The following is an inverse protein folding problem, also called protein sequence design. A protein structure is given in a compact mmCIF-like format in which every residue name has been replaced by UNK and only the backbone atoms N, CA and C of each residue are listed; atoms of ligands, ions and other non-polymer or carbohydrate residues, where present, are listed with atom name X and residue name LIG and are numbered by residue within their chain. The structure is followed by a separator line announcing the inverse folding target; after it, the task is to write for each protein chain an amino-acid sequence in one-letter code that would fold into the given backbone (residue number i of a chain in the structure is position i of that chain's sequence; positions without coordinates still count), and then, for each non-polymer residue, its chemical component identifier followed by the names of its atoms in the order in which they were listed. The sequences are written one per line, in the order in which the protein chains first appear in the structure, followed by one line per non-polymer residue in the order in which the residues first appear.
data_IF_179599549584
#
_entry.id   IF_179599549584
#
_cell.length_a   1.000
_cell.length_b   1.000
_cell.length_c   1.000
_cell.angle_alpha   90.00
_cell.angle_beta   90.00
_cell.angle_gamma   90.00
#
_symmetry.space_group_name_H-M   'P 1'
#
loop_
_entity.id
_entity.type
_entity.pdbx_description
1 polymer ?
#
# COMPACT_ATOMS: atom_id res chain seq x y z
N UNK A 1 -69.78 -43.18 -0.96
CA UNK A 1 -70.92 -42.62 -0.95
C UNK A 1 -71.32 -41.46 -2.00
N UNK A 2 -71.67 -40.91 -3.06
CA UNK A 2 -72.70 -39.69 -3.53
C UNK A 2 -71.78 -38.89 -4.13
N UNK A 3 -71.41 -38.20 -5.09
CA UNK A 3 -72.17 -37.71 -6.53
C UNK A 3 -72.15 -36.60 -6.06
N UNK A 4 -71.75 -35.45 -6.57
CA UNK A 4 -72.39 -34.95 -8.01
C UNK A 4 -70.88 -33.54 -8.34
N UNK A 5 -70.61 -33.44 -9.64
CA UNK A 5 -70.72 -32.93 -11.08
C UNK A 5 -71.85 -31.90 -11.30
N UNK A 6 -71.18 -30.46 -12.21
CA UNK A 6 -71.99 -30.02 -12.95
C UNK A 6 -70.84 -28.28 -12.76
N UNK A 7 -70.92 -28.00 -13.79
CA UNK A 7 -70.89 -27.85 -15.32
C UNK A 7 -70.55 -26.83 -15.63
N UNK A 8 -69.50 -26.43 -16.28
CA UNK A 8 -69.30 -25.51 -17.69
C UNK A 8 -69.95 -24.35 -17.88
N UNK A 9 -69.22 -23.21 -18.15
CA UNK A 9 -69.72 -22.10 -19.37
C UNK A 9 -67.86 -21.64 -19.84
N UNK A 10 -67.94 -21.75 -21.21
CA UNK A 10 -66.84 -21.25 -21.88
C UNK A 10 -67.24 -19.86 -22.54
N UNK A 11 -66.78 -18.58 -22.29
CA UNK A 11 -66.84 -17.64 -23.56
C UNK A 11 -65.16 -17.28 -24.38
N UNK A 12 -65.13 -17.76 -25.46
CA UNK A 12 -64.01 -17.70 -26.12
C UNK A 12 -63.99 -16.22 -26.69
N UNK A 13 -62.87 -15.35 -26.87
CA UNK A 13 -62.35 -14.32 -27.77
C UNK A 13 -61.32 -14.23 -27.65
N UNK A 14 -61.32 -13.67 -29.23
CA UNK A 14 -59.87 -14.14 -30.33
C UNK A 14 -59.27 -13.23 -30.08
N UNK A 15 -57.93 -13.63 -30.30
CA UNK A 15 -56.72 -13.46 -30.28
C UNK A 15 -56.24 -12.26 -31.22
N UNK A 16 -54.68 -11.94 -31.11
CA UNK A 16 -54.19 -10.68 -31.99
C UNK A 16 -52.94 -11.48 -31.46
N UNK A 17 -52.37 -12.36 -32.52
CA UNK A 17 -50.87 -11.92 -32.60
C UNK A 17 -49.99 -10.86 -32.75
N UNK A 18 -49.18 -10.09 -31.85
CA UNK A 18 -48.10 -9.46 -32.52
C UNK A 18 -46.91 -9.88 -32.06
N UNK A 19 -45.88 -10.78 -32.96
CA UNK A 19 -44.90 -10.95 -33.12
C UNK A 19 -44.00 -9.42 -32.67
N UNK A 20 -43.24 -9.72 -31.77
CA UNK A 20 -42.17 -8.62 -31.23
C UNK A 20 -41.44 -9.14 -30.66
N UNK A 21 -40.04 -8.94 -31.98
CA UNK A 21 -38.93 -10.13 -31.75
C UNK A 21 -38.21 -9.84 -30.50
N UNK A 22 -37.29 -10.80 -29.68
CA UNK A 22 -36.32 -10.47 -29.09
C UNK A 22 -35.40 -9.92 -29.69
N UNK A 23 -34.81 -8.98 -29.73
CA UNK A 23 -34.09 -8.04 -29.72
C UNK A 23 -33.16 -8.02 -27.88
N UNK A 24 -32.12 -8.69 -28.23
CA UNK A 24 -31.17 -9.35 -27.14
C UNK A 24 -30.64 -7.96 -27.10
N UNK A 25 -30.81 -6.68 -25.42
CA UNK A 25 -30.09 -6.30 -25.16
C UNK A 25 -28.69 -6.53 -24.92
N UNK A 26 -27.74 -5.94 -25.32
CA UNK A 26 -26.38 -5.77 -25.57
C UNK A 26 -26.20 -5.21 -24.48
N UNK A 27 -26.14 -5.47 -22.67
CA UNK A 27 -25.53 -5.00 -21.91
C UNK A 27 -24.22 -3.53 -22.63
N UNK A 28 -25.03 -2.65 -23.06
CA UNK A 28 -23.93 -1.53 -22.94
C UNK A 28 -23.23 -1.40 -21.46
N UNK A 29 -22.10 -1.66 -21.35
CA UNK A 29 -21.61 -0.90 -20.12
C UNK A 29 -21.92 0.57 -19.90
N UNK A 30 -22.86 0.60 -18.56
CA UNK A 30 -23.41 1.85 -18.15
C UNK A 30 -22.21 2.37 -17.78
N UNK A 31 -22.20 3.76 -19.02
CA UNK A 31 -20.83 4.87 -18.92
C UNK A 31 -21.01 5.30 -17.64
N UNK A 32 -19.53 5.37 -17.04
CA UNK A 32 -19.03 5.92 -15.62
C UNK A 32 -19.65 7.00 -15.73
N UNK A 33 -20.31 6.65 -14.12
CA UNK A 33 -21.63 8.05 -13.17
C UNK A 33 -20.40 9.11 -13.43
N UNK A 34 -21.41 9.98 -13.95
CA UNK A 34 -20.92 11.44 -13.63
C UNK A 34 -20.02 11.75 -12.27
N UNK A 35 -18.83 11.84 -12.66
CA UNK A 35 -17.54 12.79 -11.72
C UNK A 35 -18.64 13.39 -11.23
N UNK A 36 -18.81 13.63 -9.33
CA UNK A 36 -19.65 14.31 -8.70
C UNK A 36 -18.34 16.02 -8.93
N UNK A 37 -19.25 16.50 -9.37
CA UNK A 37 -18.74 17.61 -9.26
C UNK A 37 -18.86 18.47 -7.93
N UNK A 38 -17.50 18.75 -7.04
CA UNK A 38 -17.83 19.18 -6.04
C UNK A 38 -18.61 20.85 -5.84
N UNK A 39 -19.43 21.02 -4.60
CA UNK A 39 -20.43 21.98 -5.06
C UNK A 39 -19.61 23.39 -4.26
N UNK A 40 -19.73 24.83 -4.54
CA UNK A 40 -18.85 25.87 -4.00
C UNK A 40 -19.00 26.10 -2.54
N UNK A 41 -18.51 26.50 -1.45
CA UNK A 41 -19.28 27.33 -0.28
C UNK A 41 -18.41 25.86 0.75
N UNK A 42 -19.02 26.24 1.99
CA UNK A 42 -18.46 25.52 3.13
C UNK A 42 -19.07 24.37 3.41
N UNK A 43 -18.69 23.25 3.92
CA UNK A 43 -19.33 22.10 4.32
C UNK A 43 -19.94 22.67 5.37
N UNK A 44 -21.05 21.60 5.36
CA UNK A 44 -22.40 21.31 6.25
C UNK A 44 -22.86 20.36 6.48
N UNK A 45 -23.11 19.95 7.77
CA UNK A 45 -24.46 18.37 8.41
C UNK A 45 -23.39 17.88 9.21
N UNK A 46 -23.40 16.70 8.72
CA UNK A 46 -22.49 15.75 9.53
C UNK A 46 -21.64 14.92 8.44
N UNK A 47 -20.55 14.86 8.90
CA UNK A 47 -19.51 13.57 7.95
C UNK A 47 -19.02 12.25 9.12
N UNK A 48 -19.47 11.17 8.44
CA UNK A 48 -19.00 10.39 9.09
C UNK A 48 -17.40 9.66 8.92
N UNK A 49 -16.66 9.70 9.32
CA UNK A 49 -15.35 9.18 8.66
C UNK A 49 -14.62 7.90 9.79
N UNK A 50 -14.45 6.85 8.95
CA UNK A 50 -13.43 5.79 9.48
C UNK A 50 -11.83 5.47 9.42
N UNK A 51 -11.23 5.55 10.02
CA UNK A 51 -10.01 5.38 10.30
C UNK A 51 -9.65 4.07 10.99
N UNK A 52 -8.38 3.54 10.69
CA UNK A 52 -7.71 2.73 11.54
C UNK A 52 -6.54 3.14 12.30
N UNK A 53 -6.32 2.53 13.33
CA UNK A 53 -4.85 2.22 13.98
C UNK A 53 -5.11 3.59 14.83
N UNK A 54 -3.82 4.27 15.21
CA UNK A 54 -3.09 5.61 15.48
C UNK A 54 -4.02 6.44 15.15
N UNK A 55 -4.02 6.70 13.41
CA UNK A 55 -4.46 7.82 12.65
C UNK A 55 -6.16 8.03 12.88
N UNK A 56 -6.64 6.72 13.58
CA UNK A 56 -8.31 6.58 14.02
C UNK A 56 -8.72 7.69 15.47
N UNK A 57 -7.31 7.43 15.84
CA UNK A 57 -7.70 7.80 17.52
C UNK A 57 -6.52 9.50 17.59
N UNK A 58 -5.80 9.68 16.20
CA UNK A 58 -5.08 11.17 16.44
C UNK A 58 -6.58 12.12 15.76
N UNK A 59 -7.35 11.85 14.42
CA UNK A 59 -8.45 12.36 13.92
C UNK A 59 -9.10 13.09 14.69
N UNK A 60 -9.95 13.08 16.05
CA UNK A 60 -10.76 13.57 16.60
C UNK A 60 -10.44 14.76 16.93
N UNK A 61 -9.10 15.13 17.35
CA UNK A 61 -8.67 16.01 17.51
C UNK A 61 -8.27 17.16 16.62
N UNK A 62 -7.86 16.38 15.46
CA UNK A 62 -7.09 16.93 14.15
C UNK A 62 -8.25 17.65 13.02
N UNK A 63 -9.17 16.72 12.90
CA UNK A 63 -10.26 17.21 12.57
C UNK A 63 -11.26 18.85 13.18
N UNK A 64 -11.05 19.19 14.43
CA UNK A 64 -11.39 20.48 14.66
C UNK A 64 -11.12 21.63 14.25
N UNK A 65 -9.64 21.39 13.62
CA UNK A 65 -9.13 22.72 12.27
C UNK A 65 -10.47 23.07 11.09
N UNK A 66 -10.74 21.74 10.39
CA UNK A 66 -11.71 21.65 9.26
C UNK A 66 -13.21 22.07 9.77
N UNK A 67 -13.52 22.16 10.71
CA UNK A 67 -14.65 22.71 11.54
C UNK A 67 -14.72 23.78 12.21
N UNK A 68 -13.41 24.08 12.36
CA UNK A 68 -13.49 25.39 12.69
C UNK A 68 -13.43 26.33 11.87
N UNK A 69 -12.71 26.16 10.39
CA UNK A 69 -12.57 26.76 9.13
C UNK A 69 -14.30 26.40 8.68
N UNK A 70 -15.50 25.31 8.99
CA UNK A 70 -16.61 25.34 8.13
C UNK A 70 -17.84 25.01 9.82
N UNK A 71 -18.27 26.45 10.50
CA UNK A 71 -19.10 26.00 11.13
C UNK A 71 -20.35 25.20 11.47
N UNK A 72 -20.52 24.99 10.00
CA UNK A 72 -21.95 24.07 9.82
C UNK A 72 -21.84 22.53 9.74
N UNK A 73 -20.51 22.18 10.12
CA UNK A 73 -19.98 20.69 9.94
C UNK A 73 -19.71 20.12 10.87
N UNK A 74 -19.82 19.01 11.01
CA UNK A 74 -19.44 17.98 12.45
C UNK A 74 -18.79 16.83 11.71
N UNK A 75 -17.64 16.66 11.99
CA UNK A 75 -17.02 15.50 11.73
C UNK A 75 -16.87 14.11 12.50
N UNK A 76 -17.42 13.32 12.60
CA UNK A 76 -17.88 12.24 13.37
C UNK A 76 -16.69 10.73 13.04
N UNK A 77 -15.82 10.62 13.70
CA UNK A 77 -15.01 10.22 13.98
C UNK A 77 -14.55 8.77 14.44
N UNK A 78 -14.66 7.55 13.96
CA UNK A 78 -14.62 6.18 14.20
C UNK A 78 -13.01 5.91 14.05
N UNK A 79 -12.28 5.25 14.97
CA UNK A 79 -11.61 4.23 14.76
C UNK A 79 -11.72 2.90 14.73
N UNK A 80 -11.12 2.28 14.44
CA UNK A 80 -11.21 0.32 14.11
C UNK A 80 -9.69 0.18 14.26
N UNK A 81 -9.91 -0.96 14.91
CA UNK A 81 -8.57 -1.94 14.72
C UNK A 81 -8.27 -2.76 13.19
N UNK A 82 -7.11 -2.63 13.07
CA UNK A 82 -6.58 -2.71 11.61
C UNK A 82 -7.19 -4.12 11.80
N UNK A 83 -6.83 -5.25 12.74
CA UNK A 83 -7.26 -6.48 12.54
C UNK A 83 -9.02 -7.01 11.89
N UNK A 84 -9.57 -6.00 12.44
CA UNK A 84 -11.38 -5.89 11.95
C UNK A 84 -11.77 -5.04 11.43
N UNK A 85 -10.94 -4.43 10.67
CA UNK A 85 -11.02 -3.22 9.55
C UNK A 85 -12.24 -3.79 8.52
N UNK A 86 -10.88 -5.04 8.01
CA UNK A 86 -11.50 -5.79 6.62
C UNK A 86 -12.83 -6.54 6.69
N UNK A 87 -13.24 -7.06 7.73
CA UNK A 87 -14.52 -7.41 8.00
C UNK A 87 -15.84 -6.44 8.37
N UNK A 88 -15.09 -5.17 8.90
CA UNK A 88 -16.13 -4.26 9.39
C UNK A 88 -16.86 -3.41 8.01
N UNK A 89 -15.95 -2.92 7.15
CA UNK A 89 -16.17 -2.87 5.72
C UNK A 89 -17.03 -3.47 5.01
N UNK A 90 -16.83 -4.64 5.51
CA UNK A 90 -17.59 -5.75 4.20
C UNK A 90 -19.08 -5.94 4.68
N UNK A 91 -19.40 -5.70 6.06
CA UNK A 91 -20.31 -5.77 6.72
C UNK A 91 -20.99 -4.57 6.43
N UNK A 92 -20.40 -3.32 6.63
CA UNK A 92 -20.80 -2.08 6.51
C UNK A 92 -21.38 -1.86 4.95
N UNK A 93 -20.86 -2.17 3.70
CA UNK A 93 -21.00 -2.01 2.58
C UNK A 93 -21.90 -2.79 2.36
N UNK A 94 -21.71 -4.28 2.84
CA UNK A 94 -23.03 -5.25 2.26
C UNK A 94 -24.90 -4.59 3.11
N UNK A 95 -24.45 -4.05 3.95
CA UNK A 95 -25.80 -3.72 4.60
C UNK A 95 -26.03 -2.16 3.74
N UNK A 96 -25.57 -1.68 3.08
CA UNK A 96 -25.41 0.02 2.94
C UNK A 96 -24.93 1.22 3.81
N UNK A 97 -24.83 0.55 5.14
CA UNK A 97 -24.35 1.47 6.29
C UNK A 97 -22.91 2.15 6.21
N UNK A 98 -22.91 2.29 5.45
CA UNK A 98 -21.21 2.92 5.25
C UNK A 98 -20.94 4.35 5.65
N UNK A 99 -19.70 4.28 6.12
CA UNK A 99 -19.28 5.88 6.62
C UNK A 99 -19.27 6.67 4.94
N UNK A 100 -18.97 8.19 5.46
CA UNK A 100 -18.68 9.57 4.02
C UNK A 100 -17.64 9.17 3.81
N UNK A 101 -16.80 8.67 4.70
CA UNK A 101 -15.33 9.06 4.17
C UNK A 101 -14.62 8.07 5.36
N UNK A 102 -13.55 7.13 4.14
CA UNK A 102 -13.15 6.58 4.86
C UNK A 102 -11.14 6.34 4.57
N UNK A 103 -10.61 6.34 5.60
CA UNK A 103 -8.85 5.88 5.29
C UNK A 103 -8.69 4.06 4.70
N UNK A 104 -8.05 4.07 3.47
CA UNK A 104 -8.25 2.79 3.19
C UNK A 104 -6.65 2.41 2.95
N UNK A 105 -6.30 1.72 2.79
CA UNK A 105 -5.19 0.69 2.71
C UNK A 105 -4.86 0.29 1.18
N UNK A 106 -5.81 0.81 -0.17
CA UNK A 106 -6.05 0.32 -1.24
C UNK A 106 -7.16 -0.54 -1.72
N UNK A 107 -7.26 -1.76 -1.05
CA UNK A 107 -8.38 -2.63 -0.95
C UNK A 107 -9.33 -2.47 -2.17
N UNK A 108 -8.87 -2.98 -3.24
CA UNK A 108 -9.74 -3.20 -4.84
C UNK A 108 -10.94 -4.09 -4.14
N UNK A 109 -11.03 -4.97 -3.52
CA UNK A 109 -12.12 -5.54 -3.31
C UNK A 109 -13.27 -4.94 -2.93
N UNK A 110 -13.04 -3.79 -2.75
CA UNK A 110 -14.17 -2.82 -2.51
C UNK A 110 -14.12 -1.57 -3.97
N UNK A 111 -13.62 -1.48 -4.60
CA UNK A 111 -13.81 -0.93 -5.69
C UNK A 111 -15.21 -0.45 -6.33
N UNK A 112 -15.90 -1.20 -6.10
CA UNK A 112 -17.28 -1.05 -6.54
C UNK A 112 -18.34 -0.32 -5.33
N UNK A 113 -17.71 -0.22 -4.17
CA UNK A 113 -18.50 1.02 -3.54
C UNK A 113 -18.25 2.06 -3.44
N UNK A 114 -16.87 2.75 -3.66
CA UNK A 114 -15.64 3.76 -3.62
C UNK A 114 -16.94 4.45 -5.31
N UNK A 115 -16.81 6.44 -4.86
CA UNK A 115 -17.23 7.12 -5.74
C UNK A 115 -16.27 7.63 -6.14
N UNK A 116 -16.04 7.94 -7.43
CA UNK A 116 -14.85 8.52 -8.34
C UNK A 116 -14.46 9.40 -7.91
N UNK A 117 -13.35 10.35 -7.90
CA UNK A 117 -12.70 11.22 -7.04
C UNK A 117 -12.96 12.41 -8.01
N UNK A 118 -14.17 13.80 -7.69
CA UNK A 118 -14.25 14.36 -8.60
C UNK A 118 -13.35 14.96 -9.01
N UNK A 119 -13.84 16.07 -9.91
CA UNK A 119 -12.57 16.90 -10.82
C UNK A 119 -11.91 18.28 -9.88
N UNK A 120 -12.60 18.64 -8.93
CA UNK A 120 -12.48 19.53 -7.75
C UNK A 120 -11.53 19.28 -6.72
N UNK A 121 -10.56 17.60 -7.09
CA UNK A 121 -9.42 17.12 -6.23
C UNK A 121 -8.36 16.51 -6.81
N UNK A 122 -7.15 17.95 -7.01
CA UNK A 122 -6.46 17.38 -8.06
C UNK A 122 -5.29 16.66 -7.17
N UNK A 123 -4.74 15.35 -7.94
CA UNK A 123 -3.55 14.23 -7.06
C UNK A 123 -2.66 14.62 -7.93
N UNK A 124 -2.54 15.16 -9.05
CA UNK A 124 -1.24 15.69 -10.04
C UNK A 124 -0.46 16.26 -8.96
N UNK A 125 -0.40 16.76 -8.40
CA UNK A 125 0.60 17.40 -7.45
C UNK A 125 1.49 16.17 -5.84
N UNK A 126 0.93 14.66 -6.22
CA UNK A 126 1.08 13.69 -5.38
C UNK A 126 2.20 12.81 -5.83
N UNK A 127 3.00 11.81 -5.15
CA UNK A 127 3.60 11.02 -5.78
C UNK A 127 2.83 9.81 -6.77
N UNK A 128 3.82 9.45 -7.83
CA UNK A 128 2.85 8.86 -9.00
C UNK A 128 3.08 7.73 -8.75
N UNK A 129 3.81 7.03 -7.75
CA UNK A 129 3.03 5.59 -7.08
C UNK A 129 1.90 5.44 -6.01
N UNK A 130 2.28 6.42 -5.33
CA UNK A 130 0.95 6.60 -4.29
C UNK A 130 -0.07 6.91 -5.28
N UNK A 131 -0.27 7.40 -6.56
CA UNK A 131 -1.73 8.17 -7.08
C UNK A 131 -2.28 6.79 -7.66
N UNK A 132 -1.17 6.15 -8.45
CA UNK A 132 -1.43 4.78 -9.23
C UNK A 132 -2.25 3.55 -7.61
N UNK A 133 -2.09 3.63 -6.43
CA UNK A 133 -2.72 2.87 -5.45
C UNK A 133 -4.02 2.99 -5.21
N UNK A 134 -4.46 4.44 -5.90
CA UNK A 134 -6.23 4.61 -5.72
C UNK A 134 -6.82 4.88 -7.42
N UNK A 135 -5.89 4.25 -8.32
CA UNK A 135 -6.45 3.53 -9.73
C UNK A 135 -6.66 2.25 -9.79
N UNK A 136 -7.96 2.13 -9.89
CA UNK A 136 -8.59 1.13 -9.93
C UNK A 136 -9.20 1.16 -11.50
N UNK A 137 -9.12 -0.03 -12.42
CA UNK A 137 -10.17 -0.06 -13.27
C UNK A 137 -9.91 0.94 -14.31
N UNK A 138 -9.08 1.79 -14.33
CA UNK A 138 -8.48 3.28 -15.32
C UNK A 138 -9.05 4.51 -14.35
N UNK A 139 -10.23 4.14 -13.40
CA UNK A 139 -10.87 5.09 -12.65
C UNK A 139 -10.07 5.61 -11.35
N UNK A 140 -9.72 7.05 -11.13
CA UNK A 140 -8.93 7.18 -9.52
C UNK A 140 -10.20 7.59 -8.73
N UNK A 141 -10.01 6.31 -8.08
CA UNK A 141 -11.52 6.04 -6.76
C UNK A 141 -10.69 6.22 -5.37
N UNK A 142 -9.76 6.81 -5.48
CA UNK A 142 -8.87 7.14 -3.61
C UNK A 142 -8.34 7.82 -4.14
N UNK A 143 -8.35 9.17 -3.04
CA UNK A 143 -7.38 10.44 -3.03
C UNK A 143 -5.64 9.66 -2.20
N UNK A 144 -4.44 9.97 -2.25
CA UNK A 144 -3.33 9.11 -1.57
C UNK A 144 -3.86 10.47 -0.31
N UNK A 145 -3.36 10.09 1.14
CA UNK A 145 -3.64 10.76 2.24
C UNK A 145 -1.82 10.98 2.70
N UNK A 146 -1.52 9.72 3.49
CA UNK A 146 -0.20 9.80 3.63
C UNK A 146 0.73 8.17 3.34
N UNK A 147 1.86 8.32 2.81
CA UNK A 147 2.52 7.77 2.48
C UNK A 147 3.41 6.96 3.24
N UNK A 148 4.13 5.86 2.90
CA UNK A 148 5.27 4.87 2.94
C UNK A 148 5.89 3.94 2.22
N UNK A 149 7.66 3.86 2.24
CA UNK A 149 8.12 3.37 1.28
C UNK A 149 9.67 3.04 2.12
N UNK A 150 10.65 2.09 1.43
CA UNK A 150 11.42 1.52 2.22
C UNK A 150 12.11 2.20 1.96
N UNK A 151 13.60 2.68 2.94
CA UNK A 151 14.81 3.05 2.77
C UNK A 151 16.03 1.98 3.18
N UNK A 152 17.61 1.79 2.76
CA UNK A 152 18.12 1.55 3.64
C UNK A 152 18.33 2.34 5.13
N UNK A 153 18.49 1.64 6.09
CA UNK A 153 18.80 2.22 7.46
C UNK A 153 19.96 1.21 7.64
N UNK A 154 21.34 2.27 8.09
CA UNK A 154 22.90 1.95 8.63
C UNK A 154 22.88 2.58 9.24
N UNK A 155 24.23 1.93 10.36
CA UNK A 155 24.68 2.53 11.49
C UNK A 155 25.80 3.34 10.97
N UNK A 156 26.22 4.17 11.12
CA UNK A 156 27.49 5.07 10.74
C UNK A 156 28.96 5.13 11.56
N UNK A 157 28.86 4.81 12.54
CA UNK A 157 29.53 4.35 13.39
C UNK A 157 30.56 3.03 12.99
N UNK A 158 29.54 2.32 12.64
CA UNK A 158 30.26 0.43 12.58
C UNK A 158 30.56 0.89 10.77
N UNK A 159 29.57 1.40 10.08
CA UNK A 159 30.16 1.60 8.67
C UNK A 159 31.95 2.22 8.42
N UNK A 160 31.85 3.34 9.21
CA UNK A 160 33.19 3.73 9.10
C UNK A 160 34.34 3.10 9.85
N UNK A 161 34.01 2.59 11.29
CA UNK A 161 34.99 0.73 11.67
C UNK A 161 34.98 -0.13 10.45
N UNK A 162 34.37 -0.33 9.52
CA UNK A 162 34.31 -1.34 8.26
C UNK A 162 34.75 -0.43 7.43
N UNK A 163 35.09 0.72 6.97
CA UNK A 163 36.29 1.61 6.00
C UNK A 163 35.07 2.34 4.83
N UNK A 164 33.99 2.12 5.17
CA UNK A 164 33.16 2.83 4.31
C UNK A 164 32.62 4.53 5.03
N UNK A 165 32.85 5.27 3.90
CA UNK A 165 32.93 6.93 4.02
C UNK A 165 31.42 6.83 3.32
N UNK A 166 30.31 6.43 2.96
CA UNK A 166 29.42 6.65 1.76
C UNK A 166 28.47 5.51 2.20
N UNK A 167 27.18 5.69 2.11
CA UNK A 167 26.11 4.47 2.03
C UNK A 167 26.55 3.68 0.58
N UNK A 168 26.27 2.54 0.38
CA UNK A 168 26.22 1.84 -0.92
C UNK A 168 25.14 2.22 -1.67
N UNK A 169 25.75 2.00 -3.25
CA UNK A 169 24.77 3.03 -4.33
C UNK A 169 23.97 1.78 -5.12
N UNK A 170 24.81 0.58 -5.46
CA UNK A 170 25.20 -0.72 -5.79
C UNK A 170 24.25 -1.87 -4.88
N UNK A 171 24.04 -3.27 -5.91
CA UNK A 171 23.35 -4.25 -5.22
C UNK A 171 24.93 -4.88 -4.76
N UNK A 172 25.85 -4.26 -5.67
CA UNK A 172 27.33 -5.37 -5.74
C UNK A 172 28.24 -4.29 -4.21
N UNK A 173 27.69 -3.04 -4.01
CA UNK A 173 28.47 -2.79 -2.82
C UNK A 173 27.52 -2.49 -1.78
N UNK A 174 26.46 -2.73 -1.74
CA UNK A 174 25.16 -3.32 -0.46
C UNK A 174 25.85 -4.40 -0.51
N UNK A 175 26.27 -5.50 -1.08
CA UNK A 175 26.50 -6.92 -0.40
C UNK A 175 27.95 -6.67 0.06
N UNK A 176 28.77 -5.69 -0.52
CA UNK A 176 30.18 -5.89 -0.06
C UNK A 176 29.69 -5.00 1.34
N UNK A 177 29.33 -4.11 1.52
CA UNK A 177 28.99 -3.20 2.67
C UNK A 177 28.26 -4.11 3.78
N UNK A 178 27.48 -5.01 3.67
CA UNK A 178 26.80 -5.41 4.28
C UNK A 178 27.99 -6.48 5.14
N UNK A 179 28.76 -7.21 4.24
CA UNK A 179 30.20 -8.10 4.38
C UNK A 179 30.97 -7.67 5.09
N UNK A 180 31.26 -6.04 4.66
CA UNK A 180 32.29 -5.79 5.58
C UNK A 180 32.07 -5.39 7.42
N UNK A 181 30.47 -4.83 7.66
CA UNK A 181 29.82 -4.48 8.62
C UNK A 181 30.22 -5.72 9.95
N UNK A 182 30.02 -6.90 9.23
CA UNK A 182 30.39 -8.16 9.80
C UNK A 182 31.82 -8.32 9.54
N UNK A 183 32.53 -8.61 8.80
CA UNK A 183 34.40 -8.93 9.19
C UNK A 183 35.12 -7.73 9.85
N UNK A 184 34.89 -6.33 9.57
CA UNK A 184 35.89 -5.49 9.62
C UNK A 184 34.93 -4.43 11.03
N UNK A 185 33.41 -4.54 10.86
CA UNK A 185 33.35 -3.83 11.83
C UNK A 185 32.41 -4.84 13.63
N UNK A 186 32.24 -6.35 13.16
CA UNK A 186 32.49 -6.83 14.50
C UNK A 186 31.06 -7.03 14.59
N UNK A 187 30.00 -6.74 13.47
CA UNK A 187 28.59 -7.43 13.53
C UNK A 187 28.61 -8.65 13.67
N UNK A 188 27.24 -9.53 14.30
CA UNK A 188 26.88 -10.79 13.87
C UNK A 188 26.73 -11.08 12.55
N UNK A 189 25.37 -10.01 12.07
CA UNK A 189 24.98 -10.32 10.60
C UNK A 189 25.30 -8.62 10.06
N UNK A 190 25.52 -8.69 8.88
CA UNK A 190 25.81 -7.85 8.12
C UNK A 190 24.28 -6.83 8.06
N UNK A 191 23.35 -7.83 7.59
CA UNK A 191 21.89 -6.87 7.11
C UNK A 191 20.95 -8.38 7.59
N UNK A 192 19.85 -6.75 7.76
CA UNK A 192 18.67 -7.79 8.08
C UNK A 192 17.65 -7.82 6.96
N UNK A 193 17.68 -8.85 6.21
CA UNK A 193 16.46 -9.28 5.40
C UNK A 193 15.77 -10.15 5.23
N UNK A 194 14.12 -10.31 4.83
CA UNK A 194 13.61 -11.11 4.52
C UNK A 194 13.96 -12.63 4.78
N UNK A 195 13.16 -13.27 5.47
CA UNK A 195 13.80 -14.54 4.88
C UNK A 195 12.69 -15.85 4.43
N UNK A 196 11.42 -15.13 4.31
CA UNK A 196 10.66 -16.16 4.27
C UNK A 196 9.41 -15.40 5.56
N UNK A 197 8.29 -16.14 5.20
CA UNK A 197 7.16 -15.58 5.82
C UNK A 197 6.82 -14.56 5.63
N UNK A 198 5.50 -14.07 6.52
CA UNK A 198 4.74 -13.04 5.66
C UNK A 198 5.07 -11.77 5.64
N UNK A 199 4.88 -10.86 4.28
CA UNK A 199 4.74 -10.36 3.73
C UNK A 199 6.47 -10.14 3.29
N UNK A 200 6.98 -11.04 3.34
CA UNK A 200 8.75 -11.11 2.62
C UNK A 200 8.94 -11.00 1.12
N UNK A 201 7.14 -11.60 0.19
CA UNK A 201 7.79 -11.12 -1.36
C UNK A 201 7.42 -9.50 -1.48
N UNK A 202 6.06 -8.83 -0.79
CA UNK A 202 6.09 -7.17 -0.26
C UNK A 202 7.25 -6.88 -0.47
N UNK A 203 7.95 -7.20 0.67
CA UNK A 203 9.56 -6.19 1.37
C UNK A 203 10.54 -6.32 0.58
N UNK A 204 10.31 -7.22 -0.87
CA UNK A 204 11.28 -7.72 -1.97
C UNK A 204 11.48 -7.47 -3.01
N UNK A 205 10.57 -6.91 -3.07
CA UNK A 205 9.75 -6.46 -4.58
C UNK A 205 10.57 -4.98 -5.03
N UNK A 206 11.48 -4.34 -4.43
CA UNK A 206 11.95 -3.29 -4.94
C UNK A 206 13.39 -3.98 -5.56
N UNK A 207 13.90 -5.45 -5.29
CA UNK A 207 14.75 -6.04 -6.24
C UNK A 207 14.46 -6.54 -7.36
N UNK A 208 13.37 -7.85 -7.64
CA UNK A 208 13.16 -7.42 -9.48
C UNK A 208 12.81 -6.20 -9.83
N UNK A 209 11.87 -5.05 -9.35
CA UNK A 209 12.05 -3.82 -9.96
C UNK A 209 13.10 -2.59 -10.29
N UNK A 210 13.92 -2.92 -9.17
CA UNK A 210 15.32 -2.40 -9.84
C UNK A 210 16.40 -3.51 -10.64
N UNK A 211 15.76 -4.33 -10.49
CA UNK A 211 16.39 -5.34 -12.00
C UNK A 211 16.06 -4.97 -13.42
N UNK A 212 14.89 -4.35 -13.20
CA UNK A 212 13.87 -3.74 -14.69
C UNK A 212 13.26 -4.50 -14.70
N UNK A 213 12.39 -5.89 -13.96
CA UNK A 213 11.36 -6.70 -13.87
C UNK A 213 10.20 -5.85 -13.58
N UNK A 214 8.83 -6.65 -13.98
CA UNK A 214 7.24 -6.36 -13.74
C UNK A 214 7.06 -7.45 -13.37
N UNK A 215 5.72 -7.07 -11.97
CA UNK A 215 5.06 -8.14 -11.84
C UNK A 215 3.97 -8.74 -12.58
N UNK A 216 3.55 -8.12 -13.76
CA UNK A 216 2.51 -8.23 -14.66
C UNK A 216 3.05 -7.84 -15.96
N UNK A 217 2.33 -7.80 -16.74
CA UNK A 217 2.41 -7.49 -18.19
C UNK A 217 2.15 -6.02 -18.73
N UNK A 218 2.23 -5.76 -19.77
CA UNK A 218 1.57 -4.67 -20.01
C UNK A 218 0.49 -4.17 -19.87
N UNK A 219 -0.65 -5.49 -20.40
CA UNK A 219 -1.96 -4.97 -20.21
C UNK A 219 -2.69 -5.52 -18.65
N UNK A 220 -1.80 -5.80 -17.83
CA UNK A 220 -1.99 -6.41 -16.26
C UNK A 220 -3.21 -6.96 -16.11
N UNK A 221 -2.96 -8.68 -17.19
CA UNK A 221 -3.34 -9.59 -17.71
C UNK A 221 -3.10 -10.57 -17.25
N UNK A 222 -1.96 -10.68 -17.03
CA UNK A 222 -0.91 -12.28 -17.19
C UNK A 222 0.09 -11.55 -15.78
N UNK A 223 0.50 -12.55 -14.72
CA UNK A 223 1.60 -12.48 -13.96
C UNK A 223 2.74 -12.61 -14.92
N UNK A 224 3.79 -12.26 -13.95
CA UNK A 224 5.24 -12.32 -15.19
C UNK A 224 6.43 -12.41 -14.06
N UNK A 225 6.26 -13.55 -13.24
CA UNK A 225 7.13 -13.42 -11.73
C UNK A 225 8.59 -14.77 -12.22
N UNK A 226 8.16 -15.74 -13.09
CA UNK A 226 9.80 -16.01 -13.56
C UNK A 226 10.78 -16.24 -15.15
N UNK A 227 10.89 -14.68 -14.61
CA UNK A 227 11.91 -13.68 -15.39
C UNK A 227 13.03 -13.84 -15.02
N UNK A 228 14.04 -13.63 -15.88
CA UNK A 228 15.54 -13.29 -15.63
C UNK A 228 15.78 -12.45 -14.78
N UNK A 229 14.60 -10.99 -14.56
CA UNK A 229 15.03 -9.94 -13.76
C UNK A 229 14.66 -10.96 -12.43
N UNK A 230 13.46 -11.50 -11.90
CA UNK A 230 13.04 -12.18 -10.83
C UNK A 230 14.20 -13.32 -10.33
N UNK A 231 15.17 -14.14 -11.32
CA UNK A 231 15.75 -14.46 -10.63
C UNK A 231 16.94 -13.87 -10.47
N UNK A 232 17.67 -13.34 -10.98
CA UNK A 232 18.69 -12.04 -10.63
C UNK A 232 18.12 -11.57 -9.28
N UNK A 233 17.07 -11.24 -8.92
CA UNK A 233 16.80 -10.41 -7.38
C UNK A 233 16.53 -10.94 -6.69
N UNK A 234 16.33 -12.69 -6.97
CA UNK A 234 16.06 -14.26 -5.39
C UNK A 234 17.69 -14.33 -5.66
N UNK A 235 18.20 -14.84 -6.68
CA UNK A 235 19.99 -15.08 -6.52
C UNK A 235 20.77 -14.20 -5.38
N UNK A 236 20.37 -12.61 -5.95
CA UNK A 236 21.04 -11.49 -5.44
C UNK A 236 20.78 -11.45 -3.70
N UNK A 237 19.33 -11.74 -3.65
CA UNK A 237 18.98 -12.01 -2.14
C UNK A 237 19.03 -13.40 -1.37
N UNK A 238 19.27 -13.99 -2.01
CA UNK A 238 19.98 -15.74 -1.34
C UNK A 238 21.32 -15.46 -1.25
N UNK A 239 22.11 -15.12 -1.73
CA UNK A 239 23.40 -14.52 -1.80
C UNK A 239 24.08 -14.16 -0.08
N UNK A 240 22.98 -12.98 0.34
CA UNK A 240 23.59 -12.57 1.90
C UNK A 240 23.17 -13.91 2.50
N UNK A 241 22.13 -14.60 2.04
CA UNK A 241 22.29 -15.87 3.47
C UNK A 241 22.96 -17.21 3.08
N UNK A 242 23.59 -17.37 1.65
CA UNK A 242 24.45 -18.41 1.59
C UNK A 242 26.04 -18.18 2.37
N UNK A 243 25.68 -16.74 2.02
CA UNK A 243 27.42 -16.10 2.58
C UNK A 243 27.39 -15.80 3.68
N UNK A 244 26.46 -16.22 4.25
CA UNK A 244 26.45 -15.68 5.99
C UNK A 244 26.37 -14.35 6.33
N UNK A 245 25.76 -13.55 5.57
CA UNK A 245 26.24 -12.09 5.82
C UNK A 245 24.46 -11.53 6.34
N UNK A 246 23.78 -13.13 6.60
CA UNK A 246 22.21 -12.42 6.69
C UNK A 246 21.55 -13.43 7.49
N UNK A 247 21.03 -13.19 8.79
CA UNK A 247 20.28 -14.24 9.36
C UNK A 247 19.07 -14.96 9.17
N UNK A 248 18.89 -16.32 8.56
CA UNK A 248 18.21 -16.93 8.11
C UNK A 248 16.78 -17.24 9.16
N UNK A 249 17.16 -17.28 10.28
CA UNK A 249 16.42 -17.15 11.35
C UNK A 249 16.63 -16.02 12.47
N UNK A 250 16.32 -14.54 11.94
CA UNK A 250 15.86 -13.37 12.51
C UNK A 250 14.37 -13.80 12.70
N UNK A 251 14.88 -12.97 14.36
CA UNK A 251 13.40 -12.92 14.64
C UNK A 251 12.30 -11.84 13.95
N UNK A 252 11.61 -12.36 13.73
CA UNK A 252 10.35 -11.28 12.87
C UNK A 252 9.75 -10.03 13.45
N UNK A 253 9.47 -10.10 14.61
CA UNK A 253 8.88 -8.69 15.49
C UNK A 253 9.96 -7.55 15.56
N UNK A 254 8.96 -6.54 15.65
CA UNK A 254 9.61 -5.25 15.16
C UNK A 254 10.68 -4.79 16.82
N UNK A 255 10.30 -5.72 17.75
CA UNK A 255 11.07 -4.87 18.84
C UNK A 255 12.58 -5.79 18.94
N UNK A 256 12.48 -6.96 18.23
CA UNK A 256 13.52 -7.42 17.99
C UNK A 256 14.56 -6.98 17.11
N UNK A 257 14.30 -6.75 15.70
CA UNK A 257 14.84 -5.90 14.89
C UNK A 257 15.63 -4.42 15.82
N UNK A 258 14.99 -3.76 16.44
CA UNK A 258 15.16 -2.79 16.86
C UNK A 258 16.35 -2.78 17.60
N UNK A 259 15.79 -3.78 18.81
CA UNK A 259 17.34 -4.21 19.19
C UNK A 259 18.69 -4.61 18.84
N UNK A 260 18.38 -5.55 17.71
CA UNK A 260 19.60 -5.89 17.04
C UNK A 260 20.56 -4.59 16.39
N UNK A 261 19.53 -3.66 15.67
CA UNK A 261 20.02 -2.30 15.10
C UNK A 261 20.87 -1.63 16.80
N UNK A 262 20.42 -1.27 17.85
CA UNK A 262 20.29 -0.79 18.50
C UNK A 262 21.81 -1.68 19.07
N UNK A 263 22.07 -2.77 19.47
CA UNK A 263 23.20 -3.26 19.76
C UNK A 263 24.10 -3.43 18.59
N UNK A 264 23.77 -3.51 17.85
CA UNK A 264 24.95 -3.34 16.40
C UNK A 264 24.90 -4.78 15.94
N UNK A 265 24.31 -5.68 16.44
CA UNK A 265 24.07 -7.17 15.85
C UNK A 265 23.68 -7.26 14.39
N UNK A 266 23.01 -6.79 13.76
CA UNK A 266 22.24 -6.35 12.53
C UNK A 266 22.29 -4.52 12.35
N UNK A 267 23.54 -4.07 12.40
CA UNK A 267 23.73 -2.57 12.02
C UNK A 267 23.04 -2.23 10.25
N UNK A 268 22.28 -2.85 9.60
CA UNK A 268 21.98 -2.55 8.44
C UNK A 268 20.26 -3.47 7.89
N UNK A 269 19.22 -3.13 7.94
CA UNK A 269 18.21 -3.32 7.65
C UNK A 269 17.16 -2.38 6.31
N UNK A 270 16.33 -2.93 5.66
CA UNK A 270 15.57 -1.96 4.81
C UNK A 270 14.33 -2.02 5.52
N UNK A 271 13.43 -0.94 5.71
CA UNK A 271 12.55 -0.61 6.53
C UNK A 271 12.54 0.93 6.50
N UNK A 272 10.66 1.17 7.15
CA UNK A 272 10.18 2.15 6.52
C UNK A 272 9.94 3.28 7.79
N UNK A 273 9.56 4.52 7.52
CA UNK A 273 9.56 5.56 8.44
C UNK A 273 9.68 5.62 10.02
N UNK A 274 8.09 4.50 10.23
CA UNK A 274 7.77 4.01 11.60
C UNK A 274 9.59 3.53 12.23
N UNK A 275 10.44 2.81 11.68
CA UNK A 275 11.65 2.65 12.60
C UNK A 275 12.18 3.68 13.31
N UNK A 276 12.70 5.19 12.26
CA UNK A 276 13.16 6.34 13.21
C UNK A 276 12.33 6.76 14.55
N UNK A 277 10.84 6.69 14.42
CA UNK A 277 10.34 6.44 15.46
C UNK A 277 10.40 5.97 16.53
N UNK A 278 10.87 4.72 16.62
CA UNK A 278 11.31 3.31 17.46
C UNK A 278 12.68 4.01 17.50
N UNK A 279 13.34 4.37 17.23
CA UNK A 279 14.80 4.09 17.15
C UNK A 279 15.14 5.81 18.56
N UNK A 280 14.28 6.39 18.30
CA UNK A 280 14.12 7.88 18.62
C UNK A 280 13.39 7.45 20.04
N UNK A 281 12.59 6.44 20.52
CA UNK A 281 11.89 6.54 22.06
C UNK A 281 13.15 5.27 22.85
N UNK A 282 13.90 4.71 21.57
CA UNK A 282 14.79 3.70 22.41
C UNK A 282 16.13 4.17 22.58
N UNK A 283 16.84 4.60 21.85
CA UNK A 283 18.75 5.39 21.47
C UNK A 283 18.38 6.33 21.19
N UNK A 284 18.13 7.47 21.17
CA UNK A 284 17.68 9.23 20.83
C UNK A 284 18.96 9.45 19.98
N UNK A 285 20.29 8.76 20.86
CA UNK A 285 21.80 9.26 20.12
C UNK A 285 22.46 8.43 18.98
N UNK A 286 21.79 7.52 18.84
CA UNK A 286 22.50 6.62 18.40
C UNK A 286 22.66 6.87 16.50
N UNK A 287 23.88 6.37 16.88
CA UNK A 287 24.37 7.33 15.25
C UNK A 287 24.12 6.06 14.04
N UNK A 288 23.48 7.28 13.60
CA UNK A 288 22.59 5.77 11.93
C UNK A 288 22.24 7.07 10.71
N UNK A 289 21.88 6.46 9.96
CA UNK A 289 21.96 7.29 8.36
C UNK A 289 20.86 6.80 7.48
N UNK A 290 20.22 7.02 7.07
CA UNK A 290 19.08 6.48 5.77
C UNK A 290 19.49 6.51 4.56
N UNK A 291 19.55 6.02 3.48
CA UNK A 291 20.03 6.00 1.81
C UNK A 291 18.79 5.26 1.23
N UNK A 292 18.41 5.70 0.04
CA UNK A 292 17.65 5.75 -1.05
C UNK A 292 18.17 3.68 -1.22
N UNK A 293 17.56 2.91 -1.84
CA UNK A 293 17.72 1.31 -1.62
C UNK A 293 18.45 1.30 -2.99
N UNK A 294 20.11 0.52 -2.60
CA UNK A 294 20.93 0.35 -3.93
C UNK A 294 20.72 0.09 -5.34
N UNK A 295 20.70 -0.02 -6.53
CA UNK A 295 20.14 0.05 -7.69
C UNK A 295 20.99 -0.97 -8.21
N UNK A 296 20.08 -1.99 -8.91
CA UNK A 296 20.87 -2.60 -10.29
C UNK A 296 21.11 -1.74 -11.36
N UNK A 297 19.49 -1.48 -11.88
CA UNK A 297 19.49 -0.99 -13.18
C UNK A 297 19.08 0.39 -12.49
N UNK A 298 18.25 0.46 -11.63
CA UNK A 298 17.16 1.92 -10.50
C UNK A 298 17.59 1.18 -9.26
N UNK A 299 17.52 2.01 -8.78
CA UNK A 299 16.68 2.64 -7.39
C UNK A 299 15.11 2.61 -7.31
N UNK A 300 14.86 1.58 -6.74
CA UNK A 300 12.86 1.83 -6.50
C UNK A 300 13.08 1.20 -5.30
N UNK A 301 11.55 1.51 -4.49
CA UNK A 301 10.73 0.58 -3.72
C UNK A 301 9.57 0.26 -3.89
N UNK A 302 8.60 0.20 -2.96
CA UNK A 302 7.33 -0.29 -3.01
C UNK A 302 7.10 1.06 -2.02
N UNK A 303 5.75 1.85 -2.84
CA UNK A 303 4.78 2.54 -1.82
C UNK A 303 3.50 2.15 -1.26
N UNK A 304 3.67 2.15 0.15
CA UNK A 304 2.70 1.92 0.96
C UNK A 304 1.60 3.11 1.17
N UNK A 305 1.35 3.63 2.41
CA UNK A 305 0.59 4.13 3.65
C UNK A 305 -0.99 3.86 2.94
N UNK A 306 -1.84 4.92 3.16
CA UNK A 306 -3.61 4.64 3.38
C UNK A 306 -3.91 6.37 2.44
N UNK A 307 -5.05 5.66 1.50
CA UNK A 307 -5.66 6.38 1.12
C UNK A 307 -7.11 7.47 1.56
N UNK A 308 -7.41 8.09 1.24
CA UNK A 308 -8.90 8.55 1.52
C UNK A 308 -10.08 8.26 0.36
N UNK A 309 -10.70 7.55 1.18
CA UNK A 309 -12.36 7.36 -0.13
C UNK A 309 -13.70 7.89 0.31
N UNK A 310 -14.50 8.16 -0.51
CA UNK A 310 -15.78 8.17 -0.20
C UNK A 310 -17.17 7.12 -0.92
N UNK A 311 -17.69 6.91 -0.25
CA UNK A 311 -18.70 5.86 -0.30
C UNK A 311 -19.35 6.54 -1.29
N UNK A 312 -19.79 5.43 -2.79
CA UNK A 312 -21.13 6.34 -3.22
C UNK A 312 -22.23 6.25 -2.51
N UNK A 313 -22.74 5.42 -1.82
CA UNK A 313 -23.42 5.37 -0.51
C UNK A 313 -23.82 6.57 0.61
N UNK A 314 -22.54 7.08 0.91
CA UNK A 314 -22.83 8.12 1.24
C UNK A 314 -23.30 9.19 2.03
N UNK A 315 -23.93 9.18 3.04
CA UNK A 315 -25.23 10.12 3.35
C UNK A 315 -24.85 11.76 2.67
N UNK A 316 -23.48 11.97 2.94
CA UNK A 316 -23.03 13.72 2.93
C UNK A 316 -21.92 13.50 2.26
N UNK A 317 -21.43 12.91 0.90
CA UNK A 317 -20.48 13.01 -0.11
C UNK A 317 -20.21 13.91 -0.54
N UNK A 318 -20.81 15.28 -0.52
CA UNK A 318 -20.31 16.57 -0.95
C UNK A 318 -19.24 17.59 0.13
N UNK A 319 -20.02 17.09 1.56
CA UNK A 319 -19.00 17.55 2.90
C UNK A 319 -17.80 16.54 2.83
N UNK A 320 -17.89 15.50 2.67
CA UNK A 320 -16.63 14.00 2.59
C UNK A 320 -15.88 14.37 1.79
N UNK A 321 -16.14 14.87 0.71
CA UNK A 321 -15.17 15.38 -0.27
C UNK A 321 -14.53 16.57 0.32
N UNK A 322 -14.86 17.55 0.62
CA UNK A 322 -14.58 18.72 1.26
C UNK A 322 -13.72 18.24 2.19
N UNK A 323 -14.13 17.72 3.15
CA UNK A 323 -12.95 17.04 4.24
C UNK A 323 -11.56 16.31 3.52
N UNK A 324 -11.80 15.47 2.49
CA UNK A 324 -10.84 14.79 1.70
C UNK A 324 -10.22 15.95 0.81
N UNK A 325 -10.52 16.86 0.78
CA UNK A 325 -10.08 17.85 -0.29
C UNK A 325 -8.75 18.30 0.53
N UNK A 326 -9.40 19.35 1.92
CA UNK A 326 -8.13 19.56 3.00
C UNK A 326 -7.72 19.01 3.60
N UNK A 327 -7.69 18.13 4.07
CA UNK A 327 -6.80 16.27 4.25
C UNK A 327 -5.85 16.43 3.24
N UNK A 328 -5.69 16.60 2.20
CA UNK A 328 -5.51 16.84 0.81
C UNK A 328 -4.11 17.87 0.80
N UNK A 329 -4.53 18.95 1.17
CA UNK A 329 -3.72 20.54 1.02
C UNK A 329 -2.02 19.88 1.80
N UNK A 330 -1.35 20.56 1.02
CA UNK A 330 -0.21 20.15 1.75
C UNK A 330 0.28 20.99 3.11
N UNK A 331 -0.36 22.32 3.39
CA UNK A 331 -0.30 22.50 4.70
C UNK A 331 -0.97 21.32 5.90
N UNK A 332 -2.08 20.94 5.69
CA UNK A 332 -2.52 20.13 6.51
C UNK A 332 -2.07 18.57 6.07
N UNK A 333 -0.99 18.15 5.17
CA UNK A 333 -0.62 17.28 5.35
C UNK A 333 1.10 17.44 6.47
N UNK A 334 1.30 18.68 6.13
CA UNK A 334 2.76 18.60 6.96
C UNK A 334 2.03 18.86 8.63
N UNK A 335 1.00 19.45 8.87
CA UNK A 335 0.19 19.37 10.36
C UNK A 335 -0.20 18.03 10.50
N UNK A 336 -0.17 17.24 9.65
CA UNK A 336 -0.81 15.80 9.75
C UNK A 336 0.19 14.99 10.46
N UNK A 337 1.76 15.12 9.44
CA UNK A 337 2.78 14.45 9.78
C UNK A 337 3.20 14.66 11.55
N UNK A 338 3.15 16.32 11.90
CA UNK A 338 3.97 16.36 13.12
C UNK A 338 2.62 16.23 13.95
N UNK A 339 1.41 15.65 13.95
CA UNK A 339 0.62 14.94 14.96
C UNK A 339 0.92 13.49 14.73
N UNK A 340 1.38 12.78 13.81
CA UNK A 340 1.22 11.20 13.37
C UNK A 340 2.61 10.45 12.85
N UNK A 341 3.21 11.40 12.44
CA UNK A 341 4.52 11.28 11.97
C UNK A 341 4.43 10.38 10.38
N UNK A 342 3.25 10.73 9.88
CA UNK A 342 2.87 9.63 8.39
C UNK A 342 3.46 10.89 7.72
N UNK A 343 4.15 10.30 6.81
CA UNK A 343 4.55 11.17 5.49
C UNK A 343 4.04 11.85 4.35
N UNK A 344 4.01 13.04 4.22
CA UNK A 344 2.79 13.87 3.00
C UNK A 344 3.10 12.90 1.52
N UNK A 345 1.79 12.48 1.04
CA UNK A 345 1.50 12.42 -0.16
C UNK A 345 1.24 13.65 -1.11
N UNK A 346 1.43 14.86 -0.54
CA UNK A 346 1.35 15.57 -1.69
C UNK A 346 3.26 16.35 -1.32
N UNK A 347 4.02 16.20 -3.03
CA UNK A 347 5.46 16.41 -3.00
C UNK A 347 5.48 17.63 -2.55
N UNK A 348 4.68 18.86 -2.72
CA UNK A 348 4.92 20.14 -2.15
C UNK A 348 5.14 20.67 -1.06
N UNK A 349 4.39 19.50 0.23
CA UNK A 349 4.24 19.40 1.20
C UNK A 349 6.33 19.18 2.36
N UNK A 350 6.85 18.51 1.07
CA UNK A 350 8.60 18.31 1.52
C UNK A 350 8.95 19.61 1.35
N UNK A 351 8.97 20.28 0.91
CA UNK A 351 9.21 22.03 1.27
C UNK A 351 9.04 22.12 2.56
N UNK A 352 8.63 21.85 3.08
CA UNK A 352 8.68 22.27 4.64
C UNK A 352 9.98 22.56 5.10
N UNK A 353 10.27 22.85 6.13
CA UNK A 353 11.19 22.81 7.16
C UNK A 353 11.00 21.82 8.16
N UNK A 354 10.46 21.58 8.42
CA UNK A 354 10.03 20.33 9.06
C UNK A 354 10.47 18.81 8.56
N UNK A 355 10.08 18.78 7.55
CA UNK A 355 11.00 17.67 6.11
C UNK A 355 11.77 18.09 5.71
N UNK A 356 11.94 18.82 5.10
CA UNK A 356 13.35 19.06 4.52
C UNK A 356 14.45 19.18 5.11
N UNK A 357 14.21 19.92 6.31
CA UNK A 357 15.76 19.67 6.98
C UNK A 357 15.93 18.64 8.26
N UNK A 358 15.60 17.34 7.85
CA UNK A 358 15.67 16.40 8.89
C UNK A 358 16.32 15.33 7.41
N UNK A 359 17.50 15.05 7.71
CA UNK A 359 18.24 14.19 7.47
C UNK A 359 17.80 13.02 6.65
N UNK A 360 16.81 12.05 7.97
CA UNK A 360 16.52 10.92 8.25
C UNK A 360 15.47 10.77 7.35
N UNK A 361 14.88 12.18 6.40
CA UNK A 361 13.71 11.93 6.22
C UNK A 361 13.86 12.46 4.46
N UNK A 362 14.83 12.47 4.09
CA UNK A 362 15.40 13.22 2.79
C UNK A 362 15.34 12.10 1.72
N UNK A 363 15.80 10.68 2.41
CA UNK A 363 16.16 9.71 1.60
C UNK A 363 14.81 8.89 1.06
N UNK A 364 13.80 9.04 2.14
CA UNK A 364 12.03 9.21 1.80
C UNK A 364 11.42 9.46 0.75
N UNK A 365 12.30 10.93 0.93
CA UNK A 365 11.54 11.95 -0.58
C UNK A 365 12.18 11.33 -1.81
N UNK A 366 13.47 11.40 -1.63
CA UNK A 366 14.28 10.50 -3.22
C UNK A 366 13.27 9.45 -3.38
N UNK A 367 13.45 7.95 -2.46
CA UNK A 367 12.75 7.11 -2.87
C UNK A 367 11.85 7.05 -2.99
N UNK A 368 10.68 8.05 -3.07
CA UNK A 368 9.12 7.85 -3.19
C UNK A 368 8.78 8.31 -4.93
N UNK A 369 9.89 9.27 -4.90
CA UNK A 369 10.25 9.56 -6.72
C UNK A 369 9.92 8.42 -8.14
N UNK A 370 10.69 7.58 -7.47
CA UNK A 370 10.69 5.96 -8.06
C UNK A 370 10.20 4.90 -7.37
N UNK A 371 9.41 5.11 -6.63
CA UNK A 371 8.29 4.14 -6.04
C UNK A 371 7.66 3.91 -6.28
N UNK A 372 6.95 2.16 -6.87
CA UNK A 372 6.19 1.63 -7.27
C UNK A 372 4.70 1.28 -6.56
N UNK A 373 3.43 1.48 -7.04
CA UNK A 373 3.06 0.59 -6.62
C UNK A 373 2.53 -0.95 -7.18
N UNK A 374 2.29 -1.97 -6.27
CA UNK A 374 2.31 -3.24 -6.51
C UNK A 374 0.82 -3.20 -7.22
N UNK A 375 0.14 -4.07 -7.89
CA UNK A 375 -0.54 -4.00 -9.06
C UNK A 375 -2.21 -4.05 -7.88
N UNK A 376 -3.23 -3.45 -8.06
CA UNK A 376 -4.50 -2.64 -7.62
C UNK A 376 -5.80 -3.74 -8.55
N UNK A 377 -5.11 -5.31 -7.84
CA UNK A 377 -5.99 -6.52 -7.67
C UNK A 377 -6.22 -7.00 -6.70
N UNK A 378 -7.31 -7.99 -6.71
CA UNK A 378 -7.78 -8.86 -5.64
C UNK A 378 -7.27 -9.48 -5.20
N UNK A 379 -6.46 -10.53 -6.10
CA UNK A 379 -5.40 -11.54 -6.41
C UNK A 379 -3.88 -11.42 -5.40
N UNK A 380 -3.69 -10.22 -5.85
CA UNK A 380 -2.07 -9.82 -5.59
C UNK A 380 -1.82 -10.26 -3.97
N UNK A 381 -2.92 -10.41 -2.91
CA UNK A 381 -2.50 -10.73 -1.57
C UNK A 381 -1.85 -12.66 -1.63
N UNK A 382 -3.36 -13.35 -2.14
CA UNK A 382 -2.87 -14.62 -2.51
C UNK A 382 -1.71 -14.94 -3.33
N UNK A 383 -1.31 -14.21 -4.06
CA UNK A 383 -0.47 -14.42 -4.73
C UNK A 383 1.23 -14.07 -4.13
N UNK A 384 1.00 -13.31 -3.18
CA UNK A 384 1.91 -12.79 -2.19
C UNK A 384 2.64 -13.51 -0.99
N UNK A 385 1.15 -14.47 -0.50
CA UNK A 385 1.15 -15.55 0.16
C UNK A 385 2.09 -16.55 -0.01
N UNK A 386 1.90 -17.15 -1.58
CA UNK A 386 2.53 -18.08 -2.34
C UNK A 386 4.03 -17.67 -2.32
N UNK A 387 4.15 -16.29 -2.78
CA UNK A 387 5.79 -15.41 -2.78
C UNK A 387 6.82 -15.50 -1.97
N UNK A 388 5.80 -15.21 -0.29
CA UNK A 388 6.37 -15.92 0.82
C UNK A 388 6.79 -17.03 1.34
N UNK A 389 6.05 -17.97 0.86
CA UNK A 389 6.60 -19.43 0.77
C UNK A 389 7.56 -20.00 -0.14
N UNK A 390 7.39 -19.44 -1.17
CA UNK A 390 8.80 -19.59 -2.38
C UNK A 390 9.93 -18.65 -2.10
N UNK A 391 9.84 -17.49 -1.19
CA UNK A 391 11.14 -17.26 -0.69
C UNK A 391 11.56 -18.13 0.32
N UNK A 392 11.03 -18.19 1.11
CA UNK A 392 11.38 -19.16 2.59
C UNK A 392 12.01 -20.40 1.74
N UNK A 393 11.52 -21.40 0.87
CA UNK A 393 12.33 -22.27 0.12
C UNK A 393 13.43 -22.26 -0.39
N UNK A 394 13.82 -21.05 -1.22
CA UNK A 394 14.43 -20.52 -1.81
C UNK A 394 16.16 -20.14 -0.67
N UNK A 395 15.70 -19.40 0.21
CA UNK A 395 16.61 -19.01 1.25
C UNK A 395 17.24 -20.22 2.37
N UNK A 396 16.09 -20.97 2.31
CA UNK A 396 16.55 -22.19 3.23
C UNK A 396 17.09 -23.18 2.24
N UNK A 397 17.13 -22.86 1.18
CA UNK A 397 18.07 -24.32 -0.19
C UNK A 397 17.14 -25.41 -0.45
N UNK A 398 15.92 -25.55 -0.06
CA UNK A 398 15.15 -26.73 -0.40
C UNK A 398 14.22 -26.64 -2.07
N UNK A 399 14.44 -25.68 -2.86
CA UNK A 399 14.03 -25.34 -4.17
C UNK A 399 15.27 -24.14 -4.89
N UNK A 400 15.45 -24.52 -6.13
CA UNK A 400 16.12 -23.43 -6.92
C UNK A 400 15.56 -22.38 -6.81
N UNK A 401 16.19 -21.41 -7.57
CA UNK A 401 15.43 -19.97 -7.62
C UNK A 401 14.51 -20.12 -9.31
N UNK A 402 14.76 -20.80 -9.63
CA UNK A 402 14.53 -21.10 -11.57
C UNK A 402 13.10 -22.11 -10.98
N UNK A 403 13.36 -23.47 -10.19
CA UNK A 403 12.72 -24.05 -9.88
C UNK A 403 10.88 -23.75 -8.90
N UNK A 404 11.61 -22.55 -8.20
CA UNK A 404 10.79 -21.54 -7.10
C UNK A 404 10.18 -20.77 -7.65
N UNK A 405 10.40 -20.05 -8.64
CA UNK A 405 9.98 -19.07 -9.71
C UNK A 405 9.18 -19.40 -10.51
N UNK A 406 9.38 -20.91 -11.35
CA UNK A 406 8.55 -21.56 -11.76
C UNK A 406 7.29 -21.44 -11.11
N UNK A 407 7.32 -22.47 -10.21
CA UNK A 407 6.18 -22.74 -9.23
C UNK A 407 5.28 -21.54 -8.72
N UNK A 408 6.13 -20.71 -8.46
CA UNK A 408 4.77 -19.08 -8.64
C UNK A 408 4.48 -18.37 -9.32
N UNK A 409 5.18 -18.50 -10.63
CA UNK A 409 4.35 -18.30 -11.82
C UNK A 409 2.80 -19.20 -12.11
N UNK A 410 3.05 -20.19 -11.60
CA UNK A 410 2.16 -21.45 -12.25
C UNK A 410 1.21 -21.30 -11.24
N UNK A 411 1.40 -20.96 -9.76
CA UNK A 411 0.11 -20.94 -8.56
C UNK A 411 -0.24 -19.39 -9.21
N UNK A 412 0.40 -18.12 -9.36
CA UNK A 412 -0.52 -17.28 -9.51
C UNK A 412 -0.99 -17.33 -10.73
N UNK A 413 -0.67 -18.29 -12.28
CA UNK A 413 -1.38 -18.23 -13.34
C UNK A 413 -3.01 -19.11 -12.75
N UNK A 414 -2.54 -20.01 -11.88
CA UNK A 414 -4.04 -20.86 -10.94
C UNK A 414 -4.83 -20.12 -10.28
N UNK A 415 -4.13 -18.73 -9.69
CA UNK A 415 -5.23 -17.51 -8.79
C UNK A 415 -5.57 -16.70 -9.90
N UNK A 416 -4.91 -16.46 -10.88
CA UNK A 416 -5.80 -15.66 -11.94
C UNK A 416 -5.19 -13.79 -11.76
N UNK A 417 -6.19 -13.14 -12.05
CA UNK A 417 -5.76 -11.28 -11.77
C UNK A 417 -6.66 -10.83 -11.01
N UNK A 418 -8.17 -11.66 -11.29
CA UNK A 418 -9.58 -11.10 -10.34
C UNK A 418 -9.23 -10.77 -9.13
#
# INVERSE_FOLDING_TARGET
MKTKLLAASAIAIAATLALSGCGRADSAAEAPDKTSVLSDGPATGTVKMWAMGTEGELLPDFVKAFEEANPEVAVEVTAIPWDSALQKFQTAIASGNVPDVAMMPGLPIFKNAYAPVPDGIDVSGMFEGSVATGNMDGAQLQVPWYVDTRVLYYRTDLAEQAGWTSAPSTWDELHQFAGDMQKKAGAEWGIRLPAGGPGSFQNTLWMPWSAGGELMDDGQDEWSLDTSEFAAAYEYLKSFFTDGIANPNADPAPAAAVNDFISGANPALITGPFFAGLLNGAAKDLPYATTVLPADESSTSFVGGANLVVFKEAANSDAGWKLVRWLSEPETQVAWYEASGDLPAVQSAWEDPVLKDDDTLAAFGEQLQTAKSPPQIVSFDKVGDEGDAVIEQIIRGTVTVEDGLASLQKRADEIGTE
#
